data_IF_384058461078
#
_entry.id   IF_384058461078
#
_cell.length_a   1.000
_cell.length_b   1.000
_cell.length_c   1.000
_cell.angle_alpha   90.00
_cell.angle_beta   90.00
_cell.angle_gamma   90.00
#
_symmetry.space_group_name_H-M   'P 1'
#
loop_
_entity.id
_entity.type
_entity.pdbx_description
1 polymer ?
#
# COMPACT_ATOMS: atom_id res chain seq x y z
N UNK A 1 -0.71 46.60 -16.25
CA UNK A 1 -0.02 46.69 -17.78
C UNK A 1 -0.68 44.70 -18.07
N UNK A 2 -2.15 45.13 -18.28
CA UNK A 2 -2.54 43.71 -18.95
C UNK A 2 -2.08 43.27 -20.12
N UNK A 3 -0.89 43.39 -20.88
CA UNK A 3 -0.41 42.62 -21.76
C UNK A 3 -0.35 41.08 -21.81
N UNK A 4 -1.90 40.42 -22.08
CA UNK A 4 -1.31 39.24 -22.71
C UNK A 4 -0.79 39.22 -24.14
N UNK A 5 0.81 38.69 -24.18
CA UNK A 5 1.35 38.24 -24.90
C UNK A 5 0.80 36.96 -25.23
N UNK A 6 -0.16 37.27 -26.59
CA UNK A 6 -0.85 36.16 -27.11
C UNK A 6 0.71 35.05 -28.00
N UNK A 7 1.05 34.17 -27.49
CA UNK A 7 2.00 33.44 -27.49
C UNK A 7 2.12 32.79 -29.36
N UNK A 8 3.10 33.25 -30.07
CA UNK A 8 3.01 33.08 -31.17
C UNK A 8 3.91 32.14 -31.10
N UNK A 9 3.41 30.90 -32.25
CA UNK A 9 5.00 30.22 -32.87
C UNK A 9 5.14 30.43 -34.24
N UNK A 10 6.56 30.22 -34.20
CA UNK A 10 7.58 30.62 -35.77
C UNK A 10 7.43 29.70 -36.18
N UNK A 11 7.27 29.28 -37.58
CA UNK A 11 7.82 27.91 -38.52
C UNK A 11 9.39 27.93 -38.51
N UNK A 12 9.43 26.44 -37.74
CA UNK A 12 10.41 26.00 -37.85
C UNK A 12 11.41 25.75 -38.83
N UNK A 13 10.97 25.68 -40.35
CA UNK A 13 11.74 26.06 -41.90
C UNK A 13 12.98 26.95 -41.81
N UNK A 14 14.14 26.39 -42.14
CA UNK A 14 14.73 27.42 -42.75
C UNK A 14 14.77 28.47 -43.54
N UNK A 15 14.21 29.63 -43.05
CA UNK A 15 14.23 31.27 -44.05
C UNK A 15 12.66 31.23 -44.11
N UNK A 16 12.09 30.65 -43.17
CA UNK A 16 10.03 30.86 -43.31
C UNK A 16 10.42 32.22 -41.80
N UNK A 17 9.78 33.21 -42.27
CA UNK A 17 9.73 33.75 -40.49
C UNK A 17 8.25 33.90 -40.21
N UNK A 18 6.92 33.03 -40.84
CA UNK A 18 5.75 33.49 -40.28
C UNK A 18 5.46 32.69 -38.90
N UNK A 19 4.59 33.74 -38.62
CA UNK A 19 4.05 33.31 -37.22
C UNK A 19 2.73 33.09 -37.43
N UNK A 20 2.33 32.06 -35.85
CA UNK A 20 1.06 31.64 -36.04
C UNK A 20 0.68 31.17 -34.59
N UNK A 21 -0.99 31.59 -34.41
CA UNK A 21 -1.58 31.99 -33.29
C UNK A 21 -2.29 30.29 -33.16
N UNK A 22 -2.32 29.78 -34.25
CA UNK A 22 -3.17 28.09 -33.89
C UNK A 22 -2.21 27.37 -34.17
N UNK A 23 -2.16 25.88 -33.18
CA UNK A 23 -0.87 24.74 -34.02
C UNK A 23 -1.33 24.51 -34.98
N UNK A 24 -3.07 24.24 -35.07
CA UNK A 24 -3.15 23.65 -36.45
C UNK A 24 -3.11 24.63 -38.03
N UNK A 25 -3.11 25.78 -37.91
CA UNK A 25 -2.72 26.47 -38.77
C UNK A 25 -0.93 26.70 -39.09
N UNK A 26 -0.44 26.47 -38.02
CA UNK A 26 1.00 26.23 -38.64
C UNK A 26 1.39 24.96 -39.25
N UNK A 27 1.22 23.42 -39.11
CA UNK A 27 0.74 22.27 -39.54
C UNK A 27 0.15 22.68 -41.50
N UNK A 28 -1.12 23.67 -41.47
CA UNK A 28 -1.42 23.81 -43.05
C UNK A 28 -0.32 24.43 -43.16
N UNK A 29 0.09 25.64 -42.88
CA UNK A 29 1.07 26.57 -43.39
C UNK A 29 2.29 25.96 -43.86
N UNK A 30 2.68 24.84 -43.24
CA UNK A 30 3.44 23.90 -43.46
C UNK A 30 3.51 22.88 -44.63
N UNK A 31 2.47 22.44 -44.63
CA UNK A 31 2.25 21.56 -46.07
C UNK A 31 1.92 22.06 -47.02
N UNK A 32 1.58 23.55 -46.95
CA UNK A 32 1.12 24.15 -48.24
C UNK A 32 2.61 25.04 -48.43
N UNK A 33 3.52 25.38 -47.64
CA UNK A 33 5.13 26.55 -48.38
C UNK A 33 5.99 25.44 -48.35
N UNK A 34 5.89 24.23 -47.66
CA UNK A 34 7.80 23.69 -47.33
C UNK A 34 7.45 22.65 -47.49
N UNK A 35 6.59 22.04 -48.52
CA UNK A 35 5.90 20.46 -48.41
C UNK A 35 6.15 19.51 -47.08
N UNK A 36 5.83 20.07 -46.46
CA UNK A 36 6.04 19.06 -45.21
C UNK A 36 5.44 17.84 -45.13
N UNK A 37 6.00 16.71 -44.81
CA UNK A 37 5.52 15.67 -45.32
C UNK A 37 5.16 14.86 -44.02
N UNK A 38 3.66 15.37 -43.57
CA UNK A 38 3.15 14.72 -42.29
C UNK A 38 2.48 13.25 -42.50
N UNK A 39 2.99 12.19 -41.99
CA UNK A 39 2.47 11.13 -41.34
C UNK A 39 1.00 11.03 -41.02
N UNK A 40 -0.16 11.39 -41.89
CA UNK A 40 -1.41 11.33 -41.16
C UNK A 40 -2.29 9.90 -41.29
N UNK A 41 -2.98 9.55 -40.17
CA UNK A 41 -3.76 8.19 -40.11
C UNK A 41 -4.93 9.01 -39.35
N UNK A 42 -6.19 8.68 -40.02
CA UNK A 42 -7.85 8.29 -39.39
C UNK A 42 -7.78 6.92 -39.05
N UNK A 43 -8.34 6.87 -37.62
CA UNK A 43 -9.02 6.28 -37.28
C UNK A 43 -9.97 6.39 -36.52
N UNK A 44 -11.30 5.12 -36.44
CA UNK A 44 -12.59 5.02 -35.63
C UNK A 44 -12.95 3.85 -34.80
N UNK A 45 -13.03 4.33 -33.77
CA UNK A 45 -13.52 3.72 -32.63
C UNK A 45 -14.66 3.08 -32.40
N UNK A 46 -15.04 2.01 -31.41
CA UNK A 46 -16.29 2.27 -31.25
C UNK A 46 -16.58 3.36 -30.00
N UNK A 47 -15.72 3.21 -28.80
CA UNK A 47 -15.90 3.73 -27.79
C UNK A 47 -14.57 4.72 -27.11
N UNK A 48 -14.27 5.62 -26.67
CA UNK A 48 -13.36 6.24 -26.45
C UNK A 48 -13.03 5.68 -25.19
N UNK A 49 -13.01 4.16 -24.78
CA UNK A 49 -12.29 3.46 -24.15
C UNK A 49 -11.56 2.89 -24.91
N UNK A 50 -12.02 2.53 -26.27
CA UNK A 50 -10.94 1.54 -26.98
C UNK A 50 -9.89 2.55 -27.77
N UNK A 51 -10.11 3.27 -27.58
CA UNK A 51 -9.39 4.47 -28.00
C UNK A 51 -8.14 4.93 -27.01
N UNK A 52 -8.48 4.73 -25.76
CA UNK A 52 -7.17 5.07 -24.85
C UNK A 52 -6.57 3.52 -24.66
N UNK A 53 -7.18 2.68 -24.88
CA UNK A 53 -6.13 1.33 -25.05
C UNK A 53 -5.14 1.27 -26.00
N UNK A 54 -5.68 1.57 -27.31
CA UNK A 54 -4.91 1.69 -28.71
C UNK A 54 -3.46 2.80 -28.29
N UNK A 55 -4.34 3.77 -27.88
CA UNK A 55 -3.41 4.80 -27.48
C UNK A 55 -2.34 5.01 -26.81
N UNK A 56 -2.38 3.86 -25.17
CA UNK A 56 -1.59 3.27 -24.73
C UNK A 56 -0.81 3.06 -25.46
N UNK A 57 -1.16 1.74 -26.24
CA UNK A 57 -0.27 0.40 -26.97
C UNK A 57 0.67 1.64 -27.96
N UNK A 58 0.03 2.78 -28.71
CA UNK A 58 0.89 3.44 -29.49
C UNK A 58 1.89 4.01 -28.73
N UNK A 59 1.85 4.84 -27.48
CA UNK A 59 2.91 5.42 -27.00
C UNK A 59 3.91 4.61 -26.31
N UNK A 60 3.10 3.10 -25.98
CA UNK A 60 4.46 2.00 -25.72
C UNK A 60 5.32 1.73 -26.97
N UNK A 61 4.85 1.80 -28.21
CA UNK A 61 5.86 1.30 -29.20
C UNK A 61 6.23 2.49 -29.74
N UNK A 62 6.00 3.45 -29.67
CA UNK A 62 6.56 4.83 -30.27
C UNK A 62 7.66 5.40 -29.01
N UNK A 63 7.54 5.37 -27.95
CA UNK A 63 8.54 5.90 -26.86
C UNK A 63 8.01 7.24 -26.40
N UNK A 64 7.01 8.02 -27.19
CA UNK A 64 6.20 9.55 -26.59
C UNK A 64 4.77 8.66 -25.62
N UNK A 65 4.73 9.85 -25.04
CA UNK A 65 3.33 10.28 -24.24
C UNK A 65 2.55 11.54 -24.84
N UNK A 66 1.57 10.82 -25.18
CA UNK A 66 0.31 12.05 -26.03
C UNK A 66 -0.21 12.83 -24.18
N UNK A 67 -0.25 13.55 -24.09
CA UNK A 67 -0.79 14.61 -23.16
C UNK A 67 -2.15 15.45 -23.42
N UNK A 68 -2.85 15.10 -23.17
CA UNK A 68 -4.11 16.08 -23.00
C UNK A 68 -3.61 17.74 -22.68
N UNK A 69 -4.55 19.05 -23.65
CA UNK A 69 -3.73 20.32 -23.01
C UNK A 69 -4.92 21.02 -22.42
N UNK A 70 -6.06 20.47 -22.35
CA UNK A 70 -7.24 21.39 -22.11
C UNK A 70 -8.51 20.80 -22.03
N UNK A 71 -9.18 21.22 -21.33
CA UNK A 71 -10.54 20.19 -20.88
C UNK A 71 -11.28 20.01 -22.06
N UNK A 72 -11.85 19.27 -22.68
CA UNK A 72 -12.75 18.94 -23.95
C UNK A 72 -13.62 19.83 -23.87
N UNK A 73 -13.68 20.15 -25.18
CA UNK A 73 -14.84 21.40 -25.48
C UNK A 73 -16.19 21.02 -26.29
N UNK A 74 -16.86 21.05 -26.33
CA UNK A 74 -18.17 20.81 -27.74
C UNK A 74 -17.87 21.66 -29.14
N UNK A 75 -18.20 20.71 -30.02
CA UNK A 75 -17.85 21.52 -31.15
C UNK A 75 -19.73 21.34 -31.50
N UNK A 76 -20.65 22.33 -32.05
CA UNK A 76 -21.56 21.90 -32.24
C UNK A 76 -22.32 23.15 -32.93
N UNK A 77 -22.70 23.29 -33.80
CA UNK A 77 -23.94 24.45 -34.51
C UNK A 77 -25.47 24.73 -34.12
N UNK A 78 -25.83 23.28 -33.53
CA UNK A 78 -27.45 22.88 -33.65
C UNK A 78 -27.43 22.10 -32.25
N UNK A 79 -28.72 22.59 -31.03
CA UNK A 79 -29.16 22.24 -30.36
C UNK A 79 -28.62 20.89 -29.91
N UNK A 80 -28.62 20.02 -30.72
CA UNK A 80 -28.53 18.37 -30.28
C UNK A 80 -27.73 17.41 -31.23
N UNK A 81 -26.07 17.55 -31.71
CA UNK A 81 -25.01 17.16 -32.18
C UNK A 81 -24.03 17.30 -31.18
N UNK A 82 -23.19 17.72 -30.22
CA UNK A 82 -22.45 18.14 -29.20
C UNK A 82 -21.25 16.99 -29.51
N UNK A 83 -20.53 17.14 -30.30
CA UNK A 83 -18.97 16.80 -30.55
C UNK A 83 -18.44 17.35 -29.86
N UNK A 84 -18.23 16.21 -28.50
CA UNK A 84 -16.90 16.31 -27.58
C UNK A 84 -15.30 16.28 -28.05
N UNK A 85 -14.99 17.55 -28.25
CA UNK A 85 -12.91 17.50 -29.09
C UNK A 85 -12.29 17.73 -27.84
N UNK A 86 -10.95 16.62 -28.32
CA UNK A 86 -10.13 16.76 -27.04
C UNK A 86 -8.77 16.55 -28.36
N UNK A 87 -7.75 16.99 -27.84
CA UNK A 87 -6.36 17.42 -28.15
C UNK A 87 -5.13 16.76 -27.36
N UNK A 88 -4.46 15.68 -27.90
CA UNK A 88 -3.31 15.22 -27.50
C UNK A 88 -2.21 15.82 -27.63
N UNK A 89 -0.99 15.75 -27.41
CA UNK A 89 0.10 16.41 -27.85
C UNK A 89 1.31 15.58 -27.21
N UNK A 90 2.06 15.47 -28.41
CA UNK A 90 3.73 14.71 -27.54
C UNK A 90 4.50 15.30 -26.38
N UNK A 91 4.44 14.52 -25.74
CA UNK A 91 5.32 15.06 -24.38
C UNK A 91 6.57 15.99 -24.63
N UNK A 92 6.98 15.84 -25.63
CA UNK A 92 8.59 16.93 -26.02
C UNK A 92 7.75 18.30 -26.57
N UNK A 93 6.56 18.12 -27.00
CA UNK A 93 6.04 19.70 -27.50
C UNK A 93 6.22 21.01 -26.69
N UNK A 94 6.67 22.28 -27.03
CA UNK A 94 6.91 23.38 -26.48
C UNK A 94 8.34 23.11 -25.88
N UNK A 95 7.76 24.37 -24.68
CA UNK A 95 8.93 25.07 -23.73
C UNK A 95 8.43 24.03 -22.30
N UNK A 96 9.28 24.06 -21.44
CA UNK A 96 9.34 23.92 -19.94
C UNK A 96 8.60 25.29 -19.57
N UNK A 97 7.74 25.30 -18.79
CA UNK A 97 6.85 26.28 -17.94
C UNK A 97 7.09 25.92 -16.66
N UNK A 98 7.63 26.65 -15.27
CA UNK A 98 7.62 27.03 -14.22
C UNK A 98 6.16 26.54 -14.11
N UNK A 99 6.02 26.11 -12.92
CA UNK A 99 4.77 25.53 -12.41
C UNK A 99 4.72 26.48 -10.88
N UNK A 100 4.35 27.75 -12.00
CA UNK A 100 3.69 29.16 -10.58
C UNK A 100 2.75 29.94 -11.18
N UNK A 101 1.95 30.16 -10.75
CA UNK A 101 0.85 31.54 -11.23
C UNK A 101 1.74 32.72 -11.49
N UNK A 102 1.38 33.71 -12.59
CA UNK A 102 1.92 34.42 -12.78
C UNK A 102 1.86 35.95 -11.66
N UNK A 103 1.09 35.12 -10.28
CA UNK A 103 1.03 36.47 -9.38
C UNK A 103 1.53 36.06 -8.28
N UNK A 104 2.25 34.61 -7.97
CA UNK A 104 2.63 33.82 -7.29
C UNK A 104 4.52 34.74 -7.18
N UNK A 105 4.91 35.24 -5.81
CA UNK A 105 5.96 35.90 -6.28
C UNK A 105 7.19 34.48 -6.78
N UNK A 106 8.72 35.24 -7.09
CA UNK A 106 9.71 34.52 -7.28
C UNK A 106 9.98 33.44 -5.96
N UNK A 107 10.47 32.30 -6.44
CA UNK A 107 11.23 31.57 -6.09
C UNK A 107 12.36 32.26 -5.04
N UNK A 108 12.20 32.01 -3.66
CA UNK A 108 13.49 32.59 -2.79
C UNK A 108 14.87 31.97 -2.86
N UNK A 109 14.67 30.95 -3.25
CA UNK A 109 15.80 29.52 -3.51
C UNK A 109 15.64 29.03 -5.56
N UNK A 110 17.11 29.10 -5.81
CA UNK A 110 17.18 28.02 -7.08
C UNK A 110 17.01 26.65 -6.47
N UNK A 111 17.39 26.02 -5.34
CA UNK A 111 16.58 24.99 -4.83
C UNK A 111 15.35 24.43 -5.41
N UNK A 112 15.91 23.66 -6.68
CA UNK A 112 14.62 23.07 -7.27
C UNK A 112 15.05 21.34 -7.22
N UNK A 113 14.27 20.28 -6.84
CA UNK A 113 13.63 19.34 -6.86
C UNK A 113 13.98 19.15 -8.55
N UNK A 114 14.72 18.71 -9.25
CA UNK A 114 14.62 18.52 -10.70
C UNK A 114 14.62 17.60 -11.40
N UNK A 115 13.46 17.10 -11.63
CA UNK A 115 13.54 15.78 -12.30
C UNK A 115 13.75 15.80 -13.61
N UNK A 116 14.43 16.67 -14.80
CA UNK A 116 14.61 16.96 -16.20
C UNK A 116 13.31 17.29 -16.72
N UNK A 117 13.40 17.49 -18.13
CA UNK A 117 11.96 18.11 -18.77
C UNK A 117 12.47 17.38 -20.08
N UNK A 118 11.86 16.74 -20.58
CA UNK A 118 11.66 16.18 -21.99
C UNK A 118 11.41 17.29 -23.45
N UNK A 119 10.33 18.14 -22.66
CA UNK A 119 10.33 19.64 -23.40
C UNK A 119 11.85 19.72 -24.86
N UNK A 120 11.23 20.17 -25.89
CA UNK A 120 12.24 20.36 -26.84
C UNK A 120 12.91 21.90 -26.83
N UNK A 121 11.63 22.43 -26.53
CA UNK A 121 11.55 24.12 -26.49
C UNK A 121 11.32 24.49 -27.55
N UNK A 122 10.57 23.49 -28.81
CA UNK A 122 9.99 24.00 -29.60
C UNK A 122 8.77 22.65 -30.36
N UNK A 123 8.27 23.72 -31.37
CA UNK A 123 7.07 23.23 -31.64
C UNK A 123 6.98 21.70 -32.17
N UNK A 124 6.10 20.86 -31.39
CA UNK A 124 6.25 19.43 -32.56
C UNK A 124 5.18 19.11 -33.13
N UNK A 125 4.94 18.59 -34.72
CA UNK A 125 3.91 18.40 -34.77
C UNK A 125 2.65 16.93 -34.27
N UNK A 126 3.17 16.15 -33.65
CA UNK A 126 2.90 15.09 -33.58
C UNK A 126 1.94 15.39 -32.53
N UNK A 127 0.37 15.01 -32.53
CA UNK A 127 -0.75 15.38 -31.73
C UNK A 127 -1.51 14.06 -32.60
N UNK A 128 -2.74 13.98 -31.59
CA UNK A 128 -4.34 12.88 -31.77
C UNK A 128 -4.97 14.33 -31.53
N UNK A 129 -5.67 14.63 -32.22
CA UNK A 129 -7.22 14.92 -32.10
C UNK A 129 -8.37 14.38 -32.28
N UNK A 130 -9.00 14.22 -31.07
CA UNK A 130 -10.10 13.03 -30.38
C UNK A 130 -11.22 13.67 -30.58
N UNK A 131 -12.00 13.36 -31.70
CA UNK A 131 -14.25 13.63 -31.62
C UNK A 131 -14.55 12.67 -31.25
N UNK A 132 -15.44 13.20 -30.19
CA UNK A 132 -16.33 12.00 -29.44
C UNK A 132 -18.00 12.32 -29.62
N UNK A 133 -18.15 11.30 -30.44
CA UNK A 133 -19.88 11.80 -30.98
C UNK A 133 -20.56 11.16 -29.98
N UNK A 134 -21.77 11.85 -29.49
CA UNK A 134 -23.41 11.54 -28.50
C UNK A 134 -23.35 10.16 -28.44
N UNK A 135 -22.92 9.13 -30.11
CA UNK A 135 -23.14 7.72 -29.34
C UNK A 135 -21.80 7.20 -29.14
N UNK A 136 -20.78 7.67 -28.75
CA UNK A 136 -19.94 7.31 -28.06
C UNK A 136 -18.62 6.88 -29.22
N UNK A 137 -18.71 6.91 -30.29
CA UNK A 137 -17.92 6.49 -31.57
C UNK A 137 -17.28 7.60 -31.61
N UNK A 138 -15.81 7.10 -31.25
CA UNK A 138 -14.54 8.32 -30.85
C UNK A 138 -13.71 8.18 -32.91
N UNK A 139 -13.85 9.34 -33.27
CA UNK A 139 -12.90 9.89 -34.62
C UNK A 139 -11.55 10.38 -34.12
N UNK A 140 -10.51 9.58 -34.45
CA UNK A 140 -9.04 10.24 -34.14
C UNK A 140 -8.37 10.62 -35.26
N UNK A 141 -7.98 11.78 -35.27
CA UNK A 141 -6.56 12.09 -36.62
C UNK A 141 -5.88 12.46 -35.92
N UNK A 142 -4.55 11.68 -36.14
CA UNK A 142 -3.22 11.11 -35.71
C UNK A 142 -2.47 12.01 -36.68
N UNK A 143 -1.46 12.05 -36.25
CA UNK A 143 -0.16 13.46 -37.10
C UNK A 143 1.24 12.07 -35.75
N UNK A 144 1.49 11.25 -37.16
CA UNK A 144 2.77 10.88 -36.13
C UNK A 144 4.20 11.06 -36.66
N UNK A 145 4.30 12.66 -37.40
CA UNK A 145 5.54 13.02 -37.49
C UNK A 145 6.18 13.53 -36.37
N UNK A 146 7.24 13.18 -36.04
CA UNK A 146 7.90 14.19 -34.87
C UNK A 146 9.22 14.81 -35.74
N UNK A 147 9.53 15.83 -34.91
CA UNK A 147 11.07 16.83 -35.30
C UNK A 147 11.39 16.87 -34.38
N UNK A 148 11.87 16.26 -33.06
CA UNK A 148 13.11 15.67 -32.50
C UNK A 148 13.10 14.05 -32.24
N UNK A 149 14.06 13.86 -31.12
CA UNK A 149 14.70 12.84 -31.35
C UNK A 149 13.62 12.04 -30.19
N UNK A 150 13.55 10.57 -30.56
CA UNK A 150 12.45 9.48 -29.90
C UNK A 150 13.56 8.63 -29.21
N UNK A 151 13.44 8.46 -28.87
CA UNK A 151 14.48 7.03 -27.73
C UNK A 151 13.42 6.29 -26.50
N UNK A 152 14.00 5.34 -26.30
CA UNK A 152 13.71 4.23 -24.61
C UNK A 152 13.29 5.57 -23.34
N UNK A 153 14.35 6.54 -23.46
CA UNK A 153 15.19 7.44 -22.70
C UNK A 153 13.91 8.53 -22.17
N UNK A 154 12.63 7.97 -23.54
CA UNK A 154 11.36 8.96 -23.49
C UNK A 154 10.59 8.52 -22.23
N UNK A 155 10.64 7.08 -22.27
CA UNK A 155 9.51 6.40 -21.00
C UNK A 155 10.05 6.42 -19.69
N UNK A 156 10.89 7.17 -19.43
CA UNK A 156 11.54 7.58 -17.89
C UNK A 156 10.81 8.55 -17.48
N UNK A 157 10.54 9.83 -18.31
CA UNK A 157 9.33 10.67 -18.34
C UNK A 157 7.69 11.09 -18.22
N UNK A 158 7.36 9.50 -19.09
CA UNK A 158 6.17 9.21 -19.52
C UNK A 158 5.35 9.28 -17.62
N UNK A 159 4.25 9.23 -17.79
CA UNK A 159 3.41 9.28 -16.11
C UNK A 159 3.34 7.60 -15.87
N UNK A 160 3.30 7.19 -14.37
CA UNK A 160 2.66 6.04 -14.72
C UNK A 160 1.24 5.60 -14.79
N UNK A 161 1.50 4.52 -15.16
CA UNK A 161 -0.06 3.93 -16.07
C UNK A 161 -0.81 3.60 -14.90
N UNK A 162 -2.24 4.12 -15.29
CA UNK A 162 -3.57 4.22 -14.50
C UNK A 162 -3.90 2.76 -13.85
N UNK A 163 -3.54 1.19 -14.71
CA UNK A 163 -3.86 0.25 -13.50
C UNK A 163 -1.99 -0.57 -12.90
N UNK A 164 -1.36 0.31 -13.40
CA UNK A 164 -0.07 -0.23 -12.91
C UNK A 164 -0.46 0.56 -11.81
N UNK A 165 -0.62 1.62 -11.62
CA UNK A 165 -0.76 3.12 -10.45
C UNK A 165 -1.65 2.34 -9.28
N UNK A 166 -2.64 1.37 -10.16
CA UNK A 166 -3.99 1.10 -9.40
C UNK A 166 -3.08 -0.32 -8.47
N UNK A 167 -2.54 -1.02 -8.99
CA UNK A 167 -2.15 -2.82 -9.17
C UNK A 167 -0.89 -2.43 -7.59
N UNK A 168 0.10 -1.19 -7.80
CA UNK A 168 1.08 -0.54 -6.95
C UNK A 168 -0.12 -0.23 -5.28
N UNK A 169 -1.22 0.44 -5.22
CA UNK A 169 -1.94 1.01 -4.28
C UNK A 169 -2.36 0.00 -3.49
N UNK A 170 -3.07 -1.11 -4.42
CA UNK A 170 -3.70 -2.50 -3.40
C UNK A 170 -3.14 -3.15 -2.68
N UNK A 171 -1.64 -3.65 -3.63
CA UNK A 171 -0.86 -4.15 -2.78
C UNK A 171 -0.23 -3.37 -1.37
N UNK A 172 -0.05 -1.96 -1.79
CA UNK A 172 0.20 -1.29 -0.89
C UNK A 172 -1.18 -1.09 0.42
N UNK A 173 -2.26 -1.43 0.57
CA UNK A 173 -3.40 -1.22 0.76
C UNK A 173 -3.25 -2.31 1.81
N UNK A 174 -3.19 -3.59 1.66
CA UNK A 174 -2.89 -4.51 2.27
C UNK A 174 -1.72 -5.07 2.53
N UNK A 175 -0.87 -3.98 3.04
CA UNK A 175 0.25 -3.85 3.92
C UNK A 175 1.39 -4.69 3.34
N UNK A 176 1.61 -4.69 2.04
CA UNK A 176 2.49 -5.20 1.42
C UNK A 176 3.68 -4.31 1.01
N UNK A 177 4.89 -4.77 1.79
CA UNK A 177 6.32 -4.19 1.74
C UNK A 177 6.90 -3.08 0.32
N UNK A 178 6.91 -2.08 0.79
CA UNK A 178 7.42 -1.27 -0.75
C UNK A 178 8.46 -1.86 -1.30
N UNK A 179 9.52 -2.16 -0.41
CA UNK A 179 10.24 -3.64 -1.51
C UNK A 179 10.06 -4.83 -2.08
N UNK A 180 9.43 -4.85 -1.44
CA UNK A 180 8.27 -6.43 -2.06
C UNK A 180 7.60 -5.81 -3.66
N UNK A 181 6.65 -5.16 -3.11
CA UNK A 181 6.18 -4.27 -4.36
C UNK A 181 7.18 -4.27 -5.43
N UNK A 182 8.42 -2.78 -5.27
CA UNK A 182 9.72 -2.76 -6.15
C UNK A 182 10.52 -4.13 -6.88
N UNK A 183 10.75 -5.17 -6.02
CA UNK A 183 10.66 -6.35 -6.26
C UNK A 183 10.27 -7.04 -7.58
N UNK A 184 8.81 -6.81 -7.58
CA UNK A 184 7.41 -7.60 -7.91
C UNK A 184 7.26 -7.27 -9.41
N UNK A 185 7.56 -5.57 -9.17
CA UNK A 185 7.50 -5.02 -10.47
C UNK A 185 8.57 -5.10 -11.59
N UNK A 186 9.71 -6.23 -11.22
CA UNK A 186 11.22 -6.48 -11.87
C UNK A 186 11.37 -7.85 -12.05
N UNK A 187 10.38 -8.46 -11.50
CA UNK A 187 10.77 -10.02 -11.73
C UNK A 187 10.54 -10.62 -13.21
N UNK A 188 10.23 -10.02 -14.26
CA UNK A 188 10.25 -10.11 -15.44
C UNK A 188 11.18 -10.10 -16.48
N UNK A 189 11.97 -8.70 -15.61
CA UNK A 189 12.35 -8.13 -16.83
C UNK A 189 13.95 -8.30 -16.45
N UNK A 190 15.07 -8.85 -17.82
CA UNK A 190 16.22 -8.94 -17.96
C UNK A 190 16.66 -10.38 -17.39
N UNK A 191 15.55 -11.32 -17.34
CA UNK A 191 15.62 -12.95 -17.13
C UNK A 191 16.52 -13.37 -18.02
N UNK A 192 17.98 -13.76 -17.93
CA UNK A 192 18.48 -14.80 -18.43
C UNK A 192 18.11 -15.14 -19.89
N UNK A 193 16.52 -16.80 -19.50
CA UNK A 193 16.71 -17.31 -19.69
C UNK A 193 15.05 -16.38 -21.20
N UNK A 194 15.19 -15.27 -20.88
CA UNK A 194 13.69 -14.56 -21.58
C UNK A 194 14.48 -13.67 -22.55
N UNK A 195 15.82 -13.70 -23.07
CA UNK A 195 16.74 -12.26 -23.53
C UNK A 195 16.25 -12.20 -24.70
N UNK A 196 15.70 -12.97 -25.34
CA UNK A 196 15.19 -13.46 -26.87
C UNK A 196 13.73 -12.88 -27.01
N UNK A 197 12.76 -12.68 -25.95
CA UNK A 197 11.29 -13.11 -26.43
C UNK A 197 11.07 -11.22 -26.40
N UNK A 198 10.75 -11.09 -27.86
CA UNK A 198 10.48 -9.55 -28.58
C UNK A 198 9.57 -9.08 -27.35
N UNK A 199 8.52 -10.16 -26.27
CA UNK A 199 7.68 -9.56 -25.45
C UNK A 199 8.65 -8.50 -24.51
N UNK A 200 9.74 -8.90 -23.48
CA UNK A 200 10.76 -7.99 -23.03
C UNK A 200 10.79 -6.36 -22.89
N UNK A 201 9.65 -5.80 -23.67
CA UNK A 201 10.21 -4.12 -23.86
C UNK A 201 10.15 -3.55 -22.68
N UNK A 202 11.38 -2.54 -22.49
CA UNK A 202 11.26 -1.89 -21.20
C UNK A 202 9.77 -0.88 -21.00
N UNK A 203 9.25 -0.91 -19.78
CA UNK A 203 7.92 -0.12 -20.14
C UNK A 203 8.23 0.85 -18.58
N UNK A 204 7.78 1.74 -18.44
CA UNK A 204 7.43 2.24 -17.50
C UNK A 204 7.46 1.56 -15.82
N UNK A 205 6.87 1.09 -15.71
CA UNK A 205 6.83 -0.31 -14.57
C UNK A 205 8.14 0.06 -13.54
N UNK A 206 9.17 -1.02 -14.70
CA UNK A 206 10.60 -1.17 -14.77
C UNK A 206 11.41 0.20 -14.26
N UNK A 207 11.22 0.96 -14.48
CA UNK A 207 11.77 2.69 -14.72
C UNK A 207 11.44 2.65 -12.91
N UNK A 208 10.28 2.53 -12.40
CA UNK A 208 10.00 3.12 -10.94
C UNK A 208 10.85 2.92 -10.08
N UNK A 209 11.35 3.69 -9.16
CA UNK A 209 12.00 3.87 -8.16
C UNK A 209 11.21 3.70 -6.35
N UNK A 210 12.24 2.97 -5.61
CA UNK A 210 11.46 2.72 -4.50
C UNK A 210 11.02 4.26 -3.73
N UNK A 211 11.24 5.27 -4.40
CA UNK A 211 10.57 6.42 -4.16
C UNK A 211 9.52 6.53 -4.69
N UNK A 212 9.15 6.18 -5.66
CA UNK A 212 7.86 6.43 -6.29
C UNK A 212 6.75 5.70 -5.61
N UNK A 213 7.14 4.51 -4.98
CA UNK A 213 6.24 3.53 -4.92
C UNK A 213 6.03 3.97 -3.46
N UNK A 214 7.61 4.58 -2.91
CA UNK A 214 6.72 5.36 -1.52
C UNK A 214 6.17 6.57 -1.26
N UNK A 215 5.85 7.30 -2.50
CA UNK A 215 5.20 8.28 -2.52
C UNK A 215 3.45 7.85 -2.70
N UNK A 216 3.35 6.94 -3.75
CA UNK A 216 2.45 6.38 -3.62
C UNK A 216 1.60 5.43 -2.20
N UNK A 217 2.97 4.84 -1.61
CA UNK A 217 2.62 4.59 -0.17
C UNK A 217 1.91 5.37 0.45
N UNK A 218 2.43 6.73 0.66
CA UNK A 218 1.79 8.07 1.42
C UNK A 218 0.79 8.25 1.33
N UNK A 219 0.73 8.25 -0.41
CA UNK A 219 -0.88 9.07 -0.92
C UNK A 219 -1.84 7.85 -0.17
N UNK A 220 -1.40 6.82 -0.56
CA UNK A 220 -2.79 5.44 0.07
C UNK A 220 -2.97 5.97 1.62
N UNK A 221 -1.75 5.72 2.34
CA UNK A 221 -1.87 6.02 3.91
C UNK A 221 -2.62 7.42 3.99
N UNK A 222 -2.59 7.91 3.61
CA UNK A 222 -3.62 9.37 3.40
C UNK A 222 -4.69 9.09 3.34
N UNK A 223 -5.09 8.40 2.41
CA UNK A 223 -6.63 8.36 1.80
C UNK A 223 -6.98 7.11 3.08
N UNK A 224 -6.55 6.75 3.44
CA UNK A 224 -7.01 5.96 4.79
C UNK A 224 -7.54 6.44 6.08
N UNK A 225 -6.71 7.39 6.09
CA UNK A 225 -6.81 8.30 7.52
C UNK A 225 -8.31 9.46 6.59
N UNK A 226 -8.88 9.04 7.85
CA UNK A 226 -10.33 9.64 8.01
C UNK A 226 -10.11 11.28 8.46
N UNK A 227 -9.50 11.39 9.41
CA UNK A 227 -9.33 12.89 10.06
C UNK A 227 -7.58 13.51 9.99
N UNK A 228 -7.04 14.76 10.37
CA UNK A 228 -6.34 15.15 10.23
C UNK A 228 -5.44 14.51 11.83
N UNK A 229 -6.68 14.56 13.03
CA UNK A 229 -6.71 14.12 14.43
C UNK A 229 -6.52 12.31 14.13
N UNK A 230 -5.71 11.56 14.92
CA UNK A 230 -5.57 10.52 14.96
C UNK A 230 -6.66 10.28 16.04
N UNK A 231 -7.43 10.89 16.94
CA UNK A 231 -8.70 10.48 18.26
C UNK A 231 -9.62 10.17 17.26
N UNK A 232 -9.91 11.82 16.54
CA UNK A 232 -11.31 11.44 15.52
C UNK A 232 -11.29 10.44 13.92
N UNK A 233 -9.94 10.50 14.21
CA UNK A 233 -9.88 9.21 12.78
C UNK A 233 -10.41 8.10 13.26
N UNK A 234 -9.71 7.96 14.34
CA UNK A 234 -10.45 6.52 14.83
C UNK A 234 -11.37 5.95 14.86
N UNK A 235 -12.33 7.82 16.01
CA UNK A 235 -13.43 7.24 15.96
C UNK A 235 -14.72 7.27 15.04
N UNK A 236 -14.00 7.57 13.73
CA UNK A 236 -15.05 7.72 12.48
C UNK A 236 -14.62 6.53 11.94
N UNK A 237 -13.38 5.95 11.74
CA UNK A 237 -13.28 4.58 11.80
C UNK A 237 -14.01 3.13 12.40
N UNK A 238 -14.20 3.85 13.69
CA UNK A 238 -15.18 2.99 14.78
C UNK A 238 -16.40 2.93 14.10
N UNK A 239 -17.17 4.23 14.16
CA UNK A 239 -18.31 4.46 13.17
C UNK A 239 -18.99 4.08 11.80
N UNK A 240 -18.03 4.24 11.08
CA UNK A 240 -17.93 3.36 10.16
C UNK A 240 -18.15 2.06 9.80
N UNK A 241 -17.10 0.91 10.96
CA UNK A 241 -17.23 -0.51 11.09
C UNK A 241 -18.29 -1.24 11.74
N UNK A 242 -19.09 -0.13 12.63
CA UNK A 242 -20.05 -0.32 13.48
C UNK A 242 -21.24 -0.60 12.47
N UNK A 243 -21.48 0.83 11.18
CA UNK A 243 -22.61 0.98 10.90
C UNK A 243 -22.69 -0.12 9.17
N UNK A 244 -21.30 -0.98 8.96
CA UNK A 244 -21.41 -2.18 7.84
C UNK A 244 -22.41 -2.95 8.53
N UNK A 245 -22.60 -3.91 6.73
CA UNK A 245 -23.64 -5.22 7.56
C UNK A 245 -23.11 -6.05 8.63
N UNK A 246 -22.03 -6.10 9.23
CA UNK A 246 -21.34 -6.82 10.58
C UNK A 246 -20.98 -5.68 11.16
N UNK A 247 -21.42 -5.44 12.42
CA UNK A 247 -20.54 -4.60 13.43
C UNK A 247 -19.19 -5.49 14.10
N UNK A 248 -18.14 -5.24 13.19
CA UNK A 248 -16.80 -5.87 13.79
C UNK A 248 -16.21 -5.02 15.15
N UNK A 249 -17.08 -4.37 15.96
CA UNK A 249 -16.03 -3.77 16.85
C UNK A 249 -16.99 -4.12 18.20
N UNK A 250 -16.14 -4.73 19.15
CA UNK A 250 -16.51 -5.37 20.00
C UNK A 250 -16.57 -4.54 21.50
N UNK A 251 -15.16 -3.67 21.17
CA UNK A 251 -15.10 -2.48 22.52
C UNK A 251 -14.79 -1.41 21.90
N UNK A 252 -15.20 -0.17 22.37
CA UNK A 252 -14.64 1.19 22.10
C UNK A 252 -14.42 2.58 23.27
N UNK A 253 -13.73 2.28 23.69
CA UNK A 253 -13.40 2.70 24.61
C UNK A 253 -12.02 4.21 24.06
N UNK A 254 -11.92 5.59 23.78
CA UNK A 254 -11.40 7.05 23.45
C UNK A 254 -10.65 7.14 24.82
N UNK A 255 -9.73 7.85 24.75
CA UNK A 255 -8.65 8.61 25.68
C UNK A 255 -9.66 9.49 26.34
N UNK A 256 -10.13 9.71 27.65
CA UNK A 256 -11.02 11.12 28.35
C UNK A 256 -12.28 11.42 28.20
N UNK A 257 -12.86 9.88 27.52
CA UNK A 257 -14.01 9.91 27.57
C UNK A 257 -14.71 8.64 28.02
N UNK A 258 -16.15 8.72 27.77
CA UNK A 258 -16.47 7.48 28.65
C UNK A 258 -16.94 6.05 27.09
N UNK A 259 -16.93 5.17 27.69
CA UNK A 259 -17.22 3.48 27.08
C UNK A 259 -18.22 3.78 25.65
N UNK A 260 -17.98 3.90 24.36
CA UNK A 260 -18.93 4.31 23.47
C UNK A 260 -19.44 2.60 22.94
N UNK A 261 -19.01 1.67 23.29
CA UNK A 261 -19.14 0.31 22.63
C UNK A 261 -18.64 -0.39 23.59
N UNK A 262 -19.11 -1.78 24.20
CA UNK A 262 -19.15 -2.57 25.20
C UNK A 262 -19.22 -2.44 26.68
N UNK A 263 -18.80 -2.96 27.83
CA UNK A 263 -19.13 -3.18 28.77
C UNK A 263 -18.61 -1.72 29.73
N UNK A 264 -19.74 -1.24 30.59
CA UNK A 264 -19.41 0.16 31.06
C UNK A 264 -18.45 -0.31 32.41
N UNK A 265 -17.85 -1.13 32.74
CA UNK A 265 -16.47 -1.24 33.51
C UNK A 265 -15.37 -0.81 33.20
N UNK A 266 -15.17 -0.68 31.71
CA UNK A 266 -13.97 0.13 31.47
C UNK A 266 -14.12 1.85 31.91
N UNK A 267 -15.24 2.43 32.18
CA UNK A 267 -15.43 3.55 32.75
C UNK A 267 -15.46 3.81 34.11
N UNK A 268 -15.39 2.42 34.89
CA UNK A 268 -14.92 2.10 36.44
C UNK A 268 -13.88 1.90 37.04
N UNK A 269 -13.04 1.37 36.02
CA UNK A 269 -11.54 0.73 36.07
C UNK A 269 -10.63 2.11 36.08
N UNK A 270 -9.85 1.82 37.57
CA UNK A 270 -9.20 3.44 37.95
C UNK A 270 -8.02 3.44 37.17
N UNK A 271 -7.84 2.91 35.91
CA UNK A 271 -6.65 3.04 34.87
C UNK A 271 -7.46 3.96 34.13
N UNK A 272 -6.64 5.25 34.53
CA UNK A 272 -6.84 6.68 34.24
C UNK A 272 -7.98 6.91 33.13
N UNK A 273 -8.17 8.40 33.50
CA UNK A 273 -8.75 9.05 32.31
C UNK A 273 -8.47 8.80 30.58
N UNK A 274 -7.38 8.89 30.69
CA UNK A 274 -6.53 8.08 29.65
C UNK A 274 -6.54 7.00 28.86
N UNK A 275 -7.09 6.12 29.09
CA UNK A 275 -7.64 4.69 28.95
C UNK A 275 -8.37 4.47 27.25
N UNK A 276 -7.22 4.17 26.69
CA UNK A 276 -7.42 3.61 25.52
C UNK A 276 -8.20 2.43 24.74
N UNK A 277 -9.14 1.80 24.94
CA UNK A 277 -9.42 0.55 23.93
C UNK A 277 -10.09 0.22 22.99
N UNK A 278 -9.89 -0.79 21.81
CA UNK A 278 -10.38 -1.18 20.71
C UNK A 278 -10.29 -2.48 20.75
N UNK A 279 -11.46 -3.02 20.68
CA UNK A 279 -11.70 -4.63 20.37
C UNK A 279 -12.40 -4.76 19.21
N UNK A 280 -11.87 -5.42 18.00
CA UNK A 280 -11.92 -5.95 16.94
C UNK A 280 -12.24 -7.29 16.57
N UNK A 281 -13.12 -8.09 16.15
CA UNK A 281 -13.36 -9.47 15.58
C UNK A 281 -14.62 -9.15 14.56
N UNK A 282 -14.01 -9.67 12.98
CA UNK A 282 -14.66 -9.86 11.80
C UNK A 282 -15.34 -10.74 11.85
N UNK A 283 -16.32 -10.69 10.90
CA UNK A 283 -17.26 -11.88 10.61
C UNK A 283 -16.14 -13.11 10.25
N UNK A 284 -15.41 -12.89 9.48
CA UNK A 284 -14.75 -14.86 9.36
C UNK A 284 -13.87 -14.93 10.76
N UNK A 285 -13.39 -14.33 11.52
CA UNK A 285 -13.03 -14.36 13.01
C UNK A 285 -13.98 -14.91 13.55
N UNK A 286 -15.32 -14.36 13.68
CA UNK A 286 -16.07 -14.86 14.60
C UNK A 286 -16.42 -16.28 13.81
N UNK A 287 -16.73 -16.63 12.79
CA UNK A 287 -16.82 -17.75 12.33
C UNK A 287 -16.00 -18.84 12.63
N UNK A 288 -14.69 -18.41 12.50
CA UNK A 288 -13.37 -19.39 12.62
C UNK A 288 -13.28 -19.80 14.25
N UNK A 289 -13.36 -18.77 15.06
CA UNK A 289 -13.83 -18.83 16.56
C UNK A 289 -14.70 -20.16 17.42
N UNK A 290 -15.89 -20.02 16.76
CA UNK A 290 -17.08 -20.88 16.74
C UNK A 290 -16.93 -22.00 16.14
N UNK A 291 -16.34 -22.39 14.28
CA UNK A 291 -16.28 -23.96 13.86
C UNK A 291 -15.45 -24.49 14.50
N UNK A 292 -13.89 -24.34 15.11
CA UNK A 292 -12.47 -24.54 15.35
C UNK A 292 -12.55 -24.46 17.25
N UNK A 293 -13.56 -24.09 18.16
CA UNK A 293 -13.41 -24.09 19.07
C UNK A 293 -13.02 -25.28 19.99
N UNK A 294 -13.15 -26.30 19.40
CA UNK A 294 -12.72 -27.63 19.96
C UNK A 294 -11.37 -27.49 19.35
N UNK A 295 -10.52 -27.23 18.91
CA UNK A 295 -9.13 -27.08 18.62
C UNK A 295 -8.32 -26.10 19.29
N UNK A 296 -7.10 -27.05 19.70
CA UNK A 296 -6.39 -25.86 20.68
C UNK A 296 -5.51 -24.94 19.80
N UNK A 297 -5.43 -24.71 18.81
CA UNK A 297 -4.78 -23.91 17.42
C UNK A 297 -5.40 -23.54 16.60
N UNK A 298 -6.15 -22.36 16.51
CA UNK A 298 -7.09 -21.85 14.93
C UNK A 298 -6.18 -21.82 14.37
N UNK A 299 -6.07 -22.83 13.30
CA UNK A 299 -5.21 -22.53 12.19
C UNK A 299 -5.82 -22.27 10.70
N UNK A 300 -5.42 -21.49 10.26
CA UNK A 300 -5.39 -20.82 9.09
C UNK A 300 -5.26 -22.38 7.70
N UNK A 301 -6.29 -22.08 6.49
CA UNK A 301 -5.71 -23.04 5.68
C UNK A 301 -4.13 -23.54 5.27
N UNK A 302 -3.58 -22.41 5.77
CA UNK A 302 -1.66 -23.31 5.53
C UNK A 302 -1.29 -23.39 7.27
N UNK A 303 -2.11 -23.64 7.80
CA UNK A 303 -1.56 -24.24 9.13
C UNK A 303 -0.95 -23.44 9.89
N UNK A 304 -1.40 -22.00 9.52
CA UNK A 304 -0.70 -21.24 10.19
C UNK A 304 -1.68 -20.90 11.60
N UNK A 305 -1.11 -19.61 12.60
CA UNK A 305 -1.70 -19.24 13.57
C UNK A 305 -2.92 -18.21 13.19
N UNK A 306 -4.02 -18.47 13.17
CA UNK A 306 -5.12 -17.68 12.56
C UNK A 306 -5.48 -16.57 13.98
N UNK A 307 -5.63 -15.47 14.16
CA UNK A 307 -6.19 -14.71 15.01
C UNK A 307 -7.49 -14.16 15.13
N UNK A 308 -8.23 -14.59 16.19
CA UNK A 308 -9.96 -14.66 16.41
C UNK A 308 -10.75 -13.62 17.08
N UNK A 309 -9.97 -12.29 17.39
CA UNK A 309 -10.12 -11.25 17.43
C UNK A 309 -8.66 -10.33 17.84
N UNK A 310 -8.64 -9.32 17.93
CA UNK A 310 -7.49 -8.14 18.06
C UNK A 310 -8.13 -7.24 19.33
N UNK A 311 -7.29 -7.28 20.70
CA UNK A 311 -7.27 -6.20 21.56
C UNK A 311 -6.18 -4.99 21.26
N UNK A 312 -6.62 -3.50 21.00
CA UNK A 312 -6.07 -2.86 20.87
C UNK A 312 -6.06 -1.71 22.10
N UNK A 313 -4.78 -1.54 23.15
CA UNK A 313 -5.49 -0.75 24.23
C UNK A 313 -3.85 -0.16 24.88
N UNK A 314 -4.02 0.85 25.49
CA UNK A 314 -2.66 1.03 26.45
C UNK A 314 -2.51 0.51 27.06
N UNK A 315 -2.97 -0.14 27.65
CA UNK A 315 -2.73 -1.14 29.10
C UNK A 315 -3.24 -2.74 28.82
N UNK A 316 -2.29 -3.52 29.38
CA UNK A 316 -2.33 -5.22 29.04
C UNK A 316 -2.39 -6.05 30.68
N UNK A 317 -3.22 -5.38 31.29
CA UNK A 317 -3.86 -5.80 33.10
C UNK A 317 -4.80 -6.88 32.71
N UNK A 318 -5.49 -7.11 33.57
CA UNK A 318 -6.42 -8.56 34.07
C UNK A 318 -7.51 -7.58 33.72
N UNK A 319 -7.47 -6.05 34.12
CA UNK A 319 -8.73 -5.58 34.27
C UNK A 319 -9.60 -4.97 32.62
N UNK A 320 -8.66 -4.58 31.78
CA UNK A 320 -8.66 -4.74 30.67
C UNK A 320 -8.67 -5.37 29.73
N UNK A 321 -8.48 -7.09 29.71
CA UNK A 321 -8.21 -7.89 29.07
C UNK A 321 -10.14 -8.81 29.72
N UNK A 322 -10.38 -8.85 30.56
CA UNK A 322 -10.82 -9.60 30.86
C UNK A 322 -12.59 -9.03 30.29
N UNK A 323 -12.92 -8.05 30.47
CA UNK A 323 -14.30 -7.64 29.66
C UNK A 323 -14.21 -7.29 28.06
N UNK A 324 -13.14 -7.53 27.73
CA UNK A 324 -12.85 -7.32 25.91
C UNK A 324 -13.25 -9.29 25.96
N UNK A 325 -12.76 -10.29 26.75
CA UNK A 325 -13.04 -12.08 26.42
C UNK A 325 -14.47 -12.05 26.58
N UNK A 326 -15.03 -11.32 27.32
CA UNK A 326 -16.59 -11.40 27.58
C UNK A 326 -17.36 -11.08 26.43
N UNK A 327 -17.21 -9.68 25.86
CA UNK A 327 -17.82 -9.35 24.61
C UNK A 327 -17.38 -10.44 23.54
N UNK A 328 -15.82 -11.26 23.78
CA UNK A 328 -15.91 -12.40 22.85
C UNK A 328 -16.77 -13.85 22.90
N UNK A 329 -16.99 -13.84 24.29
CA UNK A 329 -17.94 -14.61 24.16
C UNK A 329 -19.18 -14.43 24.12
N UNK A 330 -19.98 -13.52 24.47
CA UNK A 330 -20.99 -13.11 24.32
C UNK A 330 -21.71 -12.88 23.10
N UNK A 331 -20.43 -12.64 22.10
CA UNK A 331 -20.69 -12.49 20.42
C UNK A 331 -21.12 -13.81 19.93
N UNK A 332 -20.24 -14.86 20.51
CA UNK A 332 -20.56 -16.30 20.34
C UNK A 332 -21.91 -17.05 20.68
N UNK A 333 -22.83 -16.55 21.50
CA UNK A 333 -23.87 -16.83 22.14
C UNK A 333 -23.30 -17.85 23.46
N UNK A 334 -22.33 -17.46 23.60
CA UNK A 334 -21.71 -18.36 24.99
C UNK A 334 -22.02 -20.16 24.41
N UNK A 335 -21.92 -20.19 23.39
CA UNK A 335 -21.67 -21.54 22.46
C UNK A 335 -20.06 -22.33 22.56
N UNK A 336 -19.31 -21.40 22.68
CA UNK A 336 -17.72 -21.88 22.87
C UNK A 336 -17.15 -22.32 23.84
N UNK A 337 -16.78 -23.39 23.59
CA UNK A 337 -16.02 -24.28 25.02
C UNK A 337 -14.32 -24.04 24.45
N UNK A 338 -13.80 -23.21 25.31
CA UNK A 338 -12.60 -23.50 25.26
C UNK A 338 -11.83 -24.76 26.64
N UNK A 339 -11.19 -25.41 25.41
CA UNK A 339 -10.38 -26.42 26.44
C UNK A 339 -8.60 -25.95 27.09
N UNK A 340 -8.24 -25.04 26.19
CA UNK A 340 -6.74 -25.10 26.81
C UNK A 340 -6.70 -23.63 26.13
N UNK A 341 -5.88 -23.22 26.99
CA UNK A 341 -5.18 -21.79 26.65
C UNK A 341 -3.89 -21.55 26.44
N UNK A 342 -2.96 -20.75 25.58
CA UNK A 342 -1.92 -20.80 25.75
C UNK A 342 -0.90 -19.12 25.58
N UNK A 343 -0.54 -19.10 26.70
CA UNK A 343 -0.23 -17.99 26.74
C UNK A 343 1.49 -17.54 27.29
N UNK A 344 2.50 -16.29 27.92
CA UNK A 344 3.72 -16.61 27.78
C UNK A 344 4.05 -15.81 29.40
N UNK A 345 3.60 -16.94 29.73
CA UNK A 345 3.43 -16.70 31.75
C UNK A 345 3.05 -15.50 31.71
N UNK A 346 2.37 -14.78 31.45
CA UNK A 346 1.76 -13.76 31.91
C UNK A 346 0.38 -13.83 32.69
N UNK A 347 0.47 -13.57 34.18
CA UNK A 347 -0.79 -13.43 34.95
C UNK A 347 -1.95 -13.39 34.45
N UNK A 348 -1.97 -11.62 33.71
CA UNK A 348 -2.78 -10.68 33.53
C UNK A 348 -3.97 -11.61 32.43
N UNK A 349 -3.14 -12.01 31.41
CA UNK A 349 -3.76 -13.02 30.50
C UNK A 349 -4.63 -14.36 30.57
N UNK A 350 -3.72 -15.24 31.78
CA UNK A 350 -4.30 -16.43 32.50
C UNK A 350 -5.57 -15.97 33.22
N UNK A 351 -5.31 -14.95 34.35
CA UNK A 351 -6.17 -14.67 35.08
C UNK A 351 -7.94 -14.46 34.62
N UNK A 352 -7.54 -13.50 33.67
CA UNK A 352 -8.46 -12.64 32.59
C UNK A 352 -9.00 -13.98 31.97
N UNK A 353 -8.49 -15.25 31.41
CA UNK A 353 -9.12 -16.00 30.44
C UNK A 353 -9.79 -17.12 31.20
N UNK A 354 -8.84 -17.36 32.76
CA UNK A 354 -9.59 -18.65 33.68
C UNK A 354 -11.38 -17.60 34.15
N UNK A 355 -11.50 -16.39 34.46
CA UNK A 355 -12.71 -16.07 35.05
C UNK A 355 -13.68 -15.93 33.74
N UNK A 356 -13.19 -15.73 32.65
CA UNK A 356 -14.48 -15.85 31.59
C UNK A 356 -14.57 -17.13 30.96
N UNK A 357 -13.78 -18.14 30.68
CA UNK A 357 -13.92 -19.12 30.45
C UNK A 357 -14.28 -20.36 31.10
N UNK A 358 -13.48 -19.82 32.83
CA UNK A 358 -13.77 -21.14 33.54
C UNK A 358 -12.84 -22.00 33.53
N UNK A 359 -12.87 -23.56 34.39
CA UNK A 359 -11.63 -24.33 34.05
C UNK A 359 -11.20 -24.83 32.65
N UNK A 360 -9.97 -24.03 32.36
CA UNK A 360 -9.59 -24.02 31.04
C UNK A 360 -7.81 -24.61 30.92
N UNK A 361 -7.28 -25.39 30.44
CA UNK A 361 -6.09 -26.26 30.82
C UNK A 361 -4.96 -25.36 30.31
N UNK A 362 -4.17 -24.34 31.45
CA UNK A 362 -3.17 -23.26 30.46
C UNK A 362 -1.62 -23.62 29.79
N UNK A 363 -1.44 -23.37 29.46
CA UNK A 363 -0.16 -23.90 28.38
C UNK A 363 0.49 -22.82 28.48
N UNK A 364 1.98 -23.09 28.51
CA UNK A 364 3.22 -22.09 28.21
C UNK A 364 3.31 -22.00 26.98
N UNK A 365 3.61 -21.55 26.28
CA UNK A 365 4.20 -21.14 25.21
C UNK A 365 6.00 -21.01 24.89
N UNK A 366 5.77 -22.39 24.28
CA UNK A 366 7.14 -22.50 23.49
C UNK A 366 8.18 -21.22 23.17
N UNK A 367 7.70 -20.74 22.32
CA UNK A 367 7.87 -19.53 21.59
C UNK A 367 9.02 -18.73 22.52
N UNK A 368 8.38 -18.36 23.36
CA UNK A 368 8.05 -17.50 25.02
C UNK A 368 9.13 -18.05 25.62
N UNK A 369 8.62 -19.18 26.17
CA UNK A 369 10.22 -19.71 26.97
C UNK A 369 11.49 -20.19 26.25
N UNK A 370 11.30 -20.21 25.15
CA UNK A 370 13.18 -20.53 24.28
C UNK A 370 13.00 -19.10 24.34
N UNK A 371 12.41 -17.62 23.64
CA UNK A 371 13.16 -16.81 24.22
C UNK A 371 13.45 -15.81 24.84
N UNK A 372 12.72 -16.02 26.30
CA UNK A 372 13.08 -15.92 27.55
C UNK A 372 14.61 -16.30 28.20
N UNK A 373 14.86 -17.82 27.70
CA UNK A 373 16.06 -18.24 27.95
C UNK A 373 17.25 -17.89 27.07
N UNK A 374 16.80 -17.29 25.50
CA UNK A 374 17.77 -16.74 24.63
C UNK A 374 18.53 -15.73 25.60
N UNK A 375 17.35 -14.33 25.75
CA UNK A 375 17.71 -13.49 26.49
C UNK A 375 19.05 -13.36 27.46
N UNK A 376 18.59 -14.65 28.24
CA UNK A 376 19.58 -14.66 29.50
C UNK A 376 20.69 -15.66 29.44
N UNK A 377 20.82 -16.31 28.06
CA UNK A 377 22.06 -17.23 28.00
C UNK A 377 22.97 -16.23 27.90
N UNK A 378 23.14 -15.03 28.28
CA UNK A 378 24.63 -14.19 28.57
C UNK A 378 25.00 -14.61 30.02
N UNK A 379 24.17 -15.02 30.94
CA UNK A 379 24.36 -15.60 32.24
C UNK A 379 25.11 -16.66 32.36
N UNK A 380 24.77 -17.43 31.45
CA UNK A 380 25.80 -18.85 31.09
C UNK A 380 27.12 -19.13 30.96
N UNK A 381 27.62 -17.80 30.65
CA UNK A 381 29.22 -17.37 29.97
C UNK A 381 29.68 -17.58 28.86
N UNK A 382 30.70 -18.05 28.33
CA UNK A 382 31.51 -18.12 27.37
C UNK A 382 30.60 -18.83 25.94
N UNK A 383 30.35 -18.54 25.22
CA UNK A 383 29.60 -19.01 23.91
C UNK A 383 29.76 -20.22 23.56
N UNK A 384 30.75 -21.29 23.77
CA UNK A 384 30.59 -22.64 23.92
C UNK A 384 29.70 -23.03 24.98
N UNK A 385 29.88 -22.61 26.29
CA UNK A 385 29.12 -23.34 26.89
C UNK A 385 27.21 -22.94 26.55
N UNK A 386 27.22 -21.71 26.77
CA UNK A 386 26.13 -21.32 25.70
C UNK A 386 25.33 -21.93 24.70
N UNK A 387 25.91 -22.12 23.67
CA UNK A 387 25.15 -23.32 22.66
C UNK A 387 24.62 -24.08 23.58
N UNK A 388 26.21 -24.87 23.99
CA UNK A 388 25.97 -26.35 24.67
C UNK A 388 24.62 -26.46 25.73
N UNK A 389 24.30 -25.63 26.28
CA UNK A 389 23.46 -25.21 27.23
C UNK A 389 22.23 -25.07 26.25
N UNK A 390 21.60 -24.23 25.66
CA UNK A 390 21.00 -24.12 24.79
C UNK A 390 20.40 -25.70 23.85
N UNK A 391 21.19 -25.89 23.52
CA UNK A 391 20.54 -27.09 22.91
C UNK A 391 20.17 -27.93 23.77
N UNK A 392 20.25 -28.51 24.71
CA UNK A 392 19.78 -29.11 25.84
C UNK A 392 18.56 -28.66 26.29
N UNK A 393 18.34 -27.70 26.41
CA UNK A 393 17.03 -26.86 26.90
C UNK A 393 16.09 -26.78 25.61
N UNK A 394 16.80 -26.79 24.45
CA UNK A 394 16.09 -27.51 23.17
C UNK A 394 15.48 -28.70 23.14
N UNK A 395 16.83 -29.98 23.42
CA UNK A 395 16.01 -31.35 23.62
C UNK A 395 15.09 -31.31 24.89
N UNK A 396 15.06 -30.36 25.90
CA UNK A 396 14.33 -30.62 27.28
C UNK A 396 12.90 -30.20 27.18
N UNK A 397 13.04 -29.44 26.00
CA UNK A 397 11.64 -28.55 25.99
C UNK A 397 10.89 -29.35 25.33
N UNK A 398 11.14 -29.80 23.90
CA UNK A 398 10.76 -30.87 23.08
C UNK A 398 10.14 -32.86 23.57
N UNK A 399 10.63 -32.93 24.70
CA UNK A 399 10.31 -34.28 25.28
C UNK A 399 8.41 -33.99 25.49
N UNK A 400 8.38 -35.49 25.09
CA UNK A 400 7.01 -35.59 25.60
C UNK A 400 6.43 -36.27 26.61
N UNK A 401 7.35 -37.07 26.73
CA UNK A 401 7.06 -38.02 28.17
C UNK A 401 7.65 -37.36 29.32
N UNK A 402 6.41 -36.74 30.44
CA UNK A 402 6.64 -36.32 31.37
C UNK A 402 7.68 -36.72 32.90
N UNK A 403 8.13 -38.13 33.20
CA UNK A 403 9.29 -38.54 33.57
C UNK A 403 10.40 -38.43 33.07
N UNK A 404 10.25 -38.67 31.51
CA UNK A 404 11.53 -38.23 30.85
C UNK A 404 12.01 -36.71 31.04
N UNK A 405 11.29 -35.86 30.70
CA UNK A 405 11.41 -34.39 31.14
C UNK A 405 12.11 -33.96 32.91
N UNK A 406 11.14 -34.71 33.70
CA UNK A 406 11.26 -34.11 35.03
C UNK A 406 12.67 -35.04 35.26
N UNK A 407 13.24 -36.08 34.78
CA UNK A 407 14.31 -36.38 35.14
C UNK A 407 15.53 -35.63 34.29
N UNK A 408 15.94 -35.36 33.19
CA UNK A 408 16.38 -34.73 32.06
C UNK A 408 16.32 -33.58 32.86
N UNK A 409 15.41 -32.83 33.32
CA UNK A 409 15.45 -31.54 33.40
C UNK A 409 16.39 -31.77 35.11
N UNK A 410 16.06 -32.22 35.96
CA UNK A 410 16.74 -32.26 37.32
C UNK A 410 18.25 -32.66 36.76
N UNK A 411 18.58 -33.69 36.10
CA UNK A 411 19.78 -33.64 35.30
C UNK A 411 20.40 -32.84 34.85
N UNK A 412 19.88 -31.99 34.40
CA UNK A 412 20.44 -30.52 33.70
C UNK A 412 20.57 -29.63 34.75
N UNK A 413 20.31 -29.17 35.90
CA UNK A 413 20.13 -28.30 37.17
C UNK A 413 21.43 -29.03 38.02
N UNK A 414 21.61 -30.44 37.88
CA UNK A 414 22.70 -30.59 38.81
C UNK A 414 24.19 -30.75 38.18
N UNK A 415 23.71 -30.96 36.71
CA UNK A 415 25.38 -31.06 35.62
C UNK A 415 25.42 -29.14 35.69
N UNK A 416 25.15 -28.39 35.99
CA UNK A 416 25.40 -26.87 35.14
C UNK A 416 25.07 -25.82 36.68
N UNK A 417 24.84 -26.75 37.71
CA UNK A 417 24.69 -25.61 39.01
C UNK A 417 25.62 -24.98 39.35
N UNK A 418 26.95 -25.67 39.15
CA UNK A 418 28.82 -25.35 39.51
C UNK A 418 28.65 -24.56 37.94
N UNK A 419 28.68 -25.12 36.65
CA UNK A 419 28.92 -24.38 35.65
C UNK A 419 28.72 -23.10 35.13
N UNK A 420 27.34 -22.80 35.56
CA UNK A 420 26.81 -21.46 35.42
C UNK A 420 25.48 -20.89 36.52
N UNK A 421 25.74 -21.06 37.63
CA UNK A 421 25.10 -20.78 38.78
C UNK A 421 24.09 -19.75 38.87
N UNK A 422 24.74 -18.52 38.08
CA UNK A 422 23.72 -17.17 38.12
C UNK A 422 22.62 -17.91 36.76
N UNK A 423 22.45 -18.25 35.92
CA UNK A 423 21.77 -19.21 35.22
C UNK A 423 20.98 -19.93 35.43
N UNK A 424 21.49 -21.38 36.17
CA UNK A 424 20.84 -21.83 37.14
C UNK A 424 19.80 -21.23 38.08
N UNK A 425 20.33 -20.51 38.76
CA UNK A 425 19.28 -19.78 39.81
C UNK A 425 17.98 -18.99 39.01
N UNK A 426 18.23 -18.81 38.09
CA UNK A 426 17.14 -17.86 36.99
C UNK A 426 16.50 -19.10 36.68
N UNK A 427 17.11 -19.86 36.18
CA UNK A 427 15.73 -21.06 35.77
C UNK A 427 15.39 -21.76 36.27
N UNK A 428 15.63 -22.05 38.09
CA UNK A 428 14.99 -22.23 39.24
C UNK A 428 13.36 -21.99 39.49
N UNK A 429 13.92 -20.58 39.19
CA UNK A 429 13.01 -19.45 39.60
C UNK A 429 11.62 -19.14 38.80
N UNK A 430 12.01 -19.35 37.70
CA UNK A 430 11.15 -18.25 36.53
C UNK A 430 10.84 -20.43 35.35
#
# INVERSE_FOLDING_TARGET
>A
DNQSKDKRTLCHYQNCSQVFFQNVKLIKHIEECHEGIFTKESYIFLSESEFLAWKEKEELNSYVFFSKQTSSFFTGKNINKDVKTSYYICQNDGHSKPHRSVSEPARKTNKRYYRGSVKSGAFCPARMIVKVNINGVTNVQYIKTHNHSIGITNTMYQPIPGNIKKNISAKLSIGVPVNTVYRDLRESFGDRQNRNDEDTVLTKSHLLTKKNISDISRAVKKGCRLHPDDSVSTFLLVQKLKSEDFNSILVYKSQGQQTVIGPKVYDDIDLNKDSFVVGIQTKHQLSMFETHSSQIVFRDEFKRGYPVAFLISNHADEQTITPFLEEIKRRCNNSVKVNAVMTDDDLSGWNAFTNVFGDVRHLLCKWHKKRAWRNKLPLVGPTNLQQEVYRILETIIDEKNPDVFLSTMNGFVKAYEHKCPYFISYFVTY
#
